data_IF_906940054234
#
_entry.id   IF_906940054234
#
_cell.length_a   1.000
_cell.length_b   1.000
_cell.length_c   1.000
_cell.angle_alpha   90.00
_cell.angle_beta   90.00
_cell.angle_gamma   90.00
#
_symmetry.space_group_name_H-M   'P 1'
#
loop_
_entity.id
_entity.type
_entity.pdbx_description
1 polymer ?
#
# COMPACT_ATOMS: atom_id res chain seq x y z
N UNK A 1 23.33 -8.61 -57.82
CA UNK A 1 23.58 -8.10 -56.24
C UNK A 1 22.29 -8.00 -55.48
N UNK A 2 21.96 -9.00 -55.22
CA UNK A 2 20.51 -8.57 -54.15
C UNK A 2 20.51 -7.73 -52.74
N UNK A 3 20.55 -6.57 -52.71
CA UNK A 3 20.59 -5.89 -51.18
C UNK A 3 19.29 -6.51 -50.37
N UNK A 4 20.04 -6.44 -49.42
CA UNK A 4 19.25 -7.25 -48.01
C UNK A 4 19.13 -5.58 -47.14
N UNK A 5 17.78 -4.99 -47.28
CA UNK A 5 17.60 -4.09 -46.67
C UNK A 5 17.29 -4.28 -45.31
N UNK A 6 18.42 -4.21 -44.13
CA UNK A 6 18.07 -4.62 -42.67
C UNK A 6 17.00 -4.01 -42.24
N UNK A 7 15.87 -4.44 -41.43
CA UNK A 7 14.71 -4.59 -41.12
C UNK A 7 15.03 -3.76 -39.72
N UNK A 8 15.48 -2.17 -39.63
CA UNK A 8 15.83 -1.91 -38.08
C UNK A 8 14.68 -2.27 -37.48
N UNK A 9 14.73 -3.33 -36.43
CA UNK A 9 13.27 -2.95 -35.71
C UNK A 9 13.38 -2.09 -34.29
N UNK A 10 12.97 -1.10 -34.60
CA UNK A 10 12.58 -0.27 -33.28
C UNK A 10 11.71 -0.67 -32.25
N UNK A 11 12.09 -0.95 -30.99
CA UNK A 11 11.89 -1.74 -29.77
C UNK A 11 10.89 -0.43 -29.55
N UNK A 12 9.44 -0.76 -29.67
CA UNK A 12 8.95 0.86 -28.86
C UNK A 12 8.52 0.29 -27.50
N UNK A 13 9.58 0.53 -26.63
CA UNK A 13 8.56 0.35 -25.69
C UNK A 13 7.78 1.41 -24.96
N UNK A 14 6.55 0.15 -24.55
CA UNK A 14 5.65 0.96 -24.24
C UNK A 14 5.95 1.29 -22.80
N UNK A 15 5.40 2.96 -22.47
CA UNK A 15 5.01 3.03 -21.12
C UNK A 15 4.11 2.39 -20.65
N UNK A 16 4.40 1.64 -19.60
CA UNK A 16 2.96 1.11 -18.76
C UNK A 16 3.40 2.28 -17.97
N UNK A 17 2.03 2.45 -17.98
CA UNK A 17 1.02 3.24 -16.67
C UNK A 17 1.33 2.96 -15.14
N UNK A 18 1.81 3.39 -14.25
CA UNK A 18 1.67 2.85 -13.21
C UNK A 18 0.24 3.21 -12.70
N UNK A 19 0.39 1.72 -12.13
CA UNK A 19 -0.90 1.32 -11.64
C UNK A 19 -0.78 0.75 -9.80
N UNK A 20 -1.93 0.96 -9.24
CA UNK A 20 -1.43 0.81 -7.62
C UNK A 20 -1.66 -0.86 -6.82
N UNK A 21 -1.74 -1.71 -8.44
CA UNK A 21 -1.48 -3.21 -8.23
C UNK A 21 -0.62 -3.76 -7.58
N UNK A 22 0.53 -3.00 -7.61
CA UNK A 22 2.06 -3.62 -7.33
C UNK A 22 2.40 -3.61 -5.65
N UNK A 23 1.46 -2.35 -5.82
CA UNK A 23 1.72 -1.77 -4.07
C UNK A 23 0.59 -2.49 -3.54
N UNK A 24 -0.69 -2.70 -3.74
CA UNK A 24 -1.48 -3.45 -3.01
C UNK A 24 -1.38 -4.80 -3.07
N UNK A 25 -0.80 -5.85 -4.06
CA UNK A 25 -0.25 -7.23 -4.17
C UNK A 25 1.08 -7.00 -2.38
N UNK A 26 2.07 -6.05 -2.38
CA UNK A 26 3.00 -6.17 -1.62
C UNK A 26 2.32 -6.12 -0.17
N UNK A 27 1.34 -5.08 -0.27
CA UNK A 27 0.58 -4.98 1.45
C UNK A 27 0.08 -6.15 1.54
N UNK A 28 -0.37 -6.90 1.26
CA UNK A 28 -1.19 -8.38 1.25
C UNK A 28 0.05 -9.34 1.65
N UNK A 29 1.09 -9.11 0.68
CA UNK A 29 2.28 -9.86 1.32
C UNK A 29 3.13 -10.00 2.51
N UNK A 30 2.97 -8.59 2.48
CA UNK A 30 3.67 -8.18 3.93
C UNK A 30 2.79 -8.46 4.71
N UNK A 31 1.74 -8.62 4.74
CA UNK A 31 0.62 -8.86 6.29
C UNK A 31 0.48 -9.92 6.11
N UNK A 32 0.23 -11.06 5.45
CA UNK A 32 0.45 -12.50 5.46
C UNK A 32 1.59 -12.97 5.83
N UNK A 33 3.20 -12.48 5.79
CA UNK A 33 4.34 -12.94 6.20
C UNK A 33 4.70 -12.36 7.72
N UNK A 34 3.43 -11.34 8.11
CA UNK A 34 3.80 -11.27 9.42
C UNK A 34 2.27 -11.92 10.11
N UNK A 35 1.64 -12.86 9.63
CA UNK A 35 0.76 -13.25 10.39
C UNK A 35 -0.58 -12.49 10.39
N UNK A 36 -0.77 -11.44 9.48
CA UNK A 36 -2.08 -10.52 9.52
C UNK A 36 -2.72 -11.16 9.13
N UNK A 37 -4.39 -11.22 9.22
CA UNK A 37 -5.43 -11.70 7.94
C UNK A 37 -6.31 -10.29 7.91
N UNK A 38 -5.79 -10.13 6.58
CA UNK A 38 -6.98 -8.86 5.98
C UNK A 38 -7.56 -9.26 5.11
N UNK A 39 -8.97 -8.83 4.99
CA UNK A 39 -9.47 -8.53 4.01
C UNK A 39 -8.91 -7.77 2.45
N UNK A 40 -9.41 -8.35 1.34
CA UNK A 40 -9.30 -7.36 0.58
C UNK A 40 -9.54 -6.44 0.05
N UNK A 41 -9.16 -5.54 -0.21
CA UNK A 41 -10.10 -3.91 -0.42
C UNK A 41 -9.69 -3.44 -1.93
N UNK A 42 -10.96 -2.91 -2.46
CA UNK A 42 -10.52 -2.61 -4.40
C UNK A 42 -10.33 -0.90 -3.57
N UNK A 43 -9.31 -0.52 -4.66
CA UNK A 43 -8.74 0.42 -5.34
C UNK A 43 -8.93 1.37 -6.45
N UNK A 44 -9.45 2.41 -6.24
CA UNK A 44 -9.74 3.12 -7.85
C UNK A 44 -9.47 4.45 -7.74
N UNK A 45 -9.31 5.02 -9.00
CA UNK A 45 -9.08 5.83 -9.46
C UNK A 45 -10.04 7.21 -9.12
N UNK A 46 -9.95 7.87 -8.81
CA UNK A 46 -11.24 9.27 -8.46
C UNK A 46 -10.50 10.70 -8.99
N UNK A 47 -11.51 11.50 -9.56
CA UNK A 47 -11.33 12.83 -9.05
C UNK A 47 -11.54 13.35 -7.51
N UNK A 48 -10.73 13.69 -6.94
CA UNK A 48 -10.69 14.07 -5.44
C UNK A 48 -9.85 15.70 -5.44
N UNK A 49 -10.67 16.53 -4.42
CA UNK A 49 -10.42 17.98 -3.99
C UNK A 49 -8.67 18.32 -3.73
N UNK A 50 -8.55 19.45 -4.19
CA UNK A 50 -7.09 20.04 -4.28
C UNK A 50 -6.50 19.76 -2.99
N UNK A 51 -5.31 18.88 -3.10
CA UNK A 51 -4.52 18.50 -2.31
C UNK A 51 -4.70 17.28 -1.30
N UNK A 52 -5.91 16.32 -1.54
CA UNK A 52 -6.07 14.98 -1.59
C UNK A 52 -5.65 13.95 -1.97
N UNK A 53 -4.32 13.13 -1.95
CA UNK A 53 -3.66 11.97 -2.77
C UNK A 53 -5.13 10.88 -2.85
N UNK A 54 -5.37 10.56 -1.42
CA UNK A 54 -6.42 9.26 -1.52
C UNK A 54 -7.33 9.71 -0.21
N UNK A 55 -8.18 8.20 -0.06
CA UNK A 55 -8.67 8.32 1.05
C UNK A 55 -9.65 6.96 0.88
N UNK A 56 -9.95 6.49 2.66
CA UNK A 56 -10.66 5.16 2.37
C UNK A 56 -12.06 5.34 2.66
N UNK A 57 -13.21 5.28 1.78
CA UNK A 57 -14.55 5.02 1.76
C UNK A 57 -15.13 3.78 2.41
N UNK A 58 -15.35 3.85 3.64
CA UNK A 58 -16.21 2.86 4.61
C UNK A 58 -17.37 1.85 3.66
N UNK A 59 -17.27 0.29 3.65
CA UNK A 59 -17.66 -0.44 2.96
C UNK A 59 -17.82 -0.08 0.97
N UNK A 60 -16.73 0.87 1.02
CA UNK A 60 -16.71 0.80 -0.68
C UNK A 60 -15.03 0.90 -1.03
N UNK A 61 -14.00 1.16 -0.15
CA UNK A 61 -12.69 0.68 -0.93
C UNK A 61 -11.95 2.14 -0.42
N UNK A 62 -10.69 2.22 -1.20
CA UNK A 62 -9.73 3.12 -1.53
C UNK A 62 -9.94 4.04 -3.09
N UNK A 63 -10.28 5.39 -2.80
CA UNK A 63 -10.18 6.45 -3.92
C UNK A 63 -9.11 7.01 -3.99
N UNK A 64 -8.34 7.13 -4.93
CA UNK A 64 -6.77 7.50 -5.26
C UNK A 64 -7.39 8.67 -6.38
N UNK A 65 -6.63 9.92 -6.02
CA UNK A 65 -6.00 11.14 -7.23
C UNK A 65 -5.30 10.43 -8.33
N UNK A 66 -5.85 10.32 -9.36
CA UNK A 66 -5.12 10.04 -10.56
C UNK A 66 -4.04 11.17 -10.91
N UNK A 67 -4.66 12.28 -10.74
CA UNK A 67 -3.04 12.99 -10.88
C UNK A 67 -2.21 13.16 -10.09
N UNK A 68 -2.18 13.23 -9.09
CA UNK A 68 -1.14 13.05 -8.09
C UNK A 68 -0.62 11.92 -8.42
N UNK A 69 -0.98 10.52 -8.63
CA UNK A 69 -0.20 9.56 -8.28
C UNK A 69 0.28 9.12 -9.48
N UNK A 70 -0.19 9.90 -10.80
CA UNK A 70 0.93 10.01 -12.47
C UNK A 70 2.14 10.78 -11.89
N UNK A 71 2.16 11.13 -10.58
CA UNK A 71 3.15 12.78 -10.58
C UNK A 71 4.13 11.65 -8.89
N UNK A 72 3.52 11.17 -8.86
CA UNK A 72 4.18 10.71 -7.53
C UNK A 72 5.22 9.67 -7.56
N UNK A 73 7.14 9.79 -6.43
CA UNK A 73 7.74 8.30 -7.34
C UNK A 73 6.98 7.24 -6.74
N UNK A 74 7.85 5.86 -6.86
CA UNK A 74 7.67 4.74 -6.20
C UNK A 74 7.31 4.39 -4.88
N UNK A 75 8.35 5.03 -4.21
CA UNK A 75 7.72 5.01 -2.93
C UNK A 75 6.76 5.38 -1.74
N UNK A 76 6.57 6.97 -3.09
CA UNK A 76 5.69 7.77 -2.74
C UNK A 76 3.96 6.59 -2.93
N UNK A 77 3.95 6.05 -4.12
CA UNK A 77 3.13 4.98 -4.10
C UNK A 77 2.78 4.25 -3.66
N UNK A 78 3.78 3.39 -3.10
CA UNK A 78 3.95 2.81 -2.09
C UNK A 78 3.67 3.12 -0.57
N UNK A 79 3.89 4.05 0.16
CA UNK A 79 3.55 4.78 1.18
C UNK A 79 2.38 4.99 1.02
N UNK A 80 1.76 5.65 -0.08
CA UNK A 80 0.20 6.23 0.22
C UNK A 80 -0.91 5.05 0.13
N UNK A 81 -0.35 3.88 -0.59
CA UNK A 81 -1.08 2.66 -0.58
C UNK A 81 -1.48 2.17 1.13
N UNK A 82 -0.15 1.78 1.41
CA UNK A 82 -0.22 1.37 2.96
C UNK A 82 -1.02 2.17 3.99
N UNK A 83 -0.57 3.63 3.68
CA UNK A 83 -1.55 4.36 4.44
C UNK A 83 -3.04 4.16 4.29
N UNK A 84 -3.49 3.98 3.38
CA UNK A 84 -5.12 4.14 3.07
C UNK A 84 -5.34 2.71 2.80
N UNK A 85 -4.90 1.41 3.37
CA UNK A 85 -4.91 0.05 3.64
C UNK A 85 -5.08 0.11 4.98
N UNK A 86 -3.83 1.09 5.53
CA UNK A 86 -4.37 0.82 7.04
C UNK A 86 -5.66 1.63 7.68
N UNK A 87 -5.89 2.37 6.91
CA UNK A 87 -7.16 3.26 7.29
C UNK A 87 -8.28 1.98 6.81
N UNK A 88 -8.35 1.62 5.79
CA UNK A 88 -9.49 0.67 5.57
C UNK A 88 -10.07 -1.09 6.00
N UNK A 89 -8.36 -1.49 6.30
CA UNK A 89 -8.26 -3.04 6.69
C UNK A 89 -8.40 -2.97 8.12
N UNK A 90 -7.02 -1.96 8.78
CA UNK A 90 -6.70 -2.44 10.17
C UNK A 90 -7.48 -1.22 11.21
N UNK A 91 -7.94 -0.42 10.53
CA UNK A 91 -8.98 1.07 11.17
C UNK A 91 -8.38 1.36 11.89
N UNK A 92 -6.75 1.84 11.32
CA UNK A 92 -6.14 2.86 11.90
C UNK A 92 -6.39 4.24 11.52
N UNK A 93 -6.04 5.14 12.50
CA UNK A 93 -6.49 6.56 13.05
C UNK A 93 -5.26 7.04 12.35
N UNK A 94 -4.85 8.73 11.60
CA UNK A 94 -3.53 8.87 11.62
C UNK A 94 -2.52 8.79 13.07
N UNK A 95 -1.48 8.36 12.93
CA UNK A 95 -0.44 8.94 13.82
C UNK A 95 0.89 9.72 13.63
N UNK A 96 1.19 10.43 14.73
CA UNK A 96 2.29 10.98 13.74
C UNK A 96 3.66 10.42 13.51
N UNK A 97 3.71 9.18 13.01
CA UNK A 97 5.06 8.34 13.46
C UNK A 97 4.59 6.90 12.26
N UNK A 98 5.47 6.51 11.76
CA UNK A 98 5.56 5.69 10.83
C UNK A 98 4.05 5.90 9.48
N UNK A 99 4.07 4.66 8.95
CA UNK A 99 3.11 4.81 8.22
C UNK A 99 1.66 5.71 7.58
N UNK A 100 0.94 5.75 8.75
CA UNK A 100 0.11 6.46 8.95
C UNK A 100 -0.02 8.04 9.04
N UNK A 101 1.74 8.19 9.17
CA UNK A 101 1.77 10.35 9.48
C UNK A 101 1.00 10.36 8.00
N UNK A 102 0.57 11.97 8.74
CA UNK A 102 0.18 12.94 7.49
C UNK A 102 0.54 13.54 6.56
N UNK A 103 2.50 13.33 7.00
CA UNK A 103 3.26 13.82 6.12
C UNK A 103 4.18 12.50 5.09
N UNK A 104 4.47 12.72 4.29
CA UNK A 104 4.63 11.62 2.84
C UNK A 104 6.43 11.82 3.62
N UNK A 105 6.88 10.41 3.72
CA UNK A 105 8.64 10.68 4.09
C UNK A 105 9.14 10.87 2.83
N UNK A 106 10.97 11.20 2.98
CA UNK A 106 11.76 10.94 2.28
C UNK A 106 12.09 9.64 1.21
N UNK A 107 12.44 9.63 0.38
CA UNK A 107 13.02 8.59 0.00
C UNK A 107 13.82 7.87 0.67
N UNK A 108 15.02 8.02 1.08
CA UNK A 108 15.94 7.78 1.67
C UNK A 108 15.52 7.45 3.53
N UNK A 109 14.70 8.01 4.06
CA UNK A 109 14.11 7.85 5.19
C UNK A 109 13.22 6.17 4.55
N UNK A 110 12.40 6.14 4.17
CA UNK A 110 11.59 5.20 3.40
C UNK A 110 12.76 3.91 3.41
N UNK A 111 13.85 4.08 2.64
CA UNK A 111 15.16 2.91 2.23
C UNK A 111 15.70 2.74 3.72
N UNK A 112 15.78 3.05 4.88
CA UNK A 112 16.42 2.76 5.69
C UNK A 112 15.09 2.34 6.66
N UNK A 113 14.37 2.82 6.97
CA UNK A 113 13.00 3.06 8.14
C UNK A 113 12.10 1.77 7.59
N UNK A 114 11.91 1.34 6.16
CA UNK A 114 10.79 0.74 6.10
C UNK A 114 10.34 -0.53 6.94
N UNK A 115 11.28 -1.65 6.97
CA UNK A 115 11.06 -2.80 7.63
C UNK A 115 10.41 -2.55 8.97
N UNK A 116 10.89 -1.38 9.76
CA UNK A 116 10.71 -1.26 10.91
C UNK A 116 9.55 -0.14 10.81
N UNK A 117 8.84 -0.06 9.83
CA UNK A 117 7.89 0.81 10.06
C UNK A 117 6.47 -0.15 9.76
N UNK A 118 7.08 -1.46 8.82
CA UNK A 118 5.79 -2.43 8.57
C UNK A 118 5.64 -3.06 10.06
N UNK A 119 6.56 -3.10 10.94
CA UNK A 119 6.48 -3.66 12.07
C UNK A 119 5.82 -3.02 13.03
N UNK A 120 6.22 -1.94 13.24
CA UNK A 120 5.10 -1.03 13.38
C UNK A 120 3.99 -0.57 13.66
N UNK A 121 3.53 -1.03 12.08
CA UNK A 121 2.73 -0.88 11.31
C UNK A 121 1.41 -2.06 11.78
N UNK A 122 2.20 -3.33 11.52
CA UNK A 122 1.22 -5.21 11.38
C UNK A 122 1.61 -4.78 13.36
N UNK A 123 2.04 -4.61 14.44
CA UNK A 123 1.99 -5.17 15.70
C UNK A 123 0.85 -5.38 16.22
N UNK A 124 -0.63 -4.64 16.50
CA UNK A 124 -1.63 -4.58 16.53
C UNK A 124 -2.55 -5.43 16.20
N UNK A 125 -2.34 -5.90 14.99
CA UNK A 125 -3.45 -6.77 13.55
C UNK A 125 -3.36 -8.36 14.83
N UNK A 126 -4.48 -8.62 14.52
CA UNK A 126 -5.07 -9.78 15.03
C UNK A 126 -4.65 -11.14 14.38
N UNK A 127 -3.48 -11.64 14.96
CA UNK A 127 -3.17 -12.97 14.02
C UNK A 127 -3.95 -13.96 14.60
N UNK A 128 -3.58 -15.06 13.70
CA UNK A 128 -4.50 -16.29 13.46
C UNK A 128 -4.39 -16.92 15.18
N UNK A 129 -3.31 -16.87 15.62
CA UNK A 129 -2.55 -17.49 17.05
C UNK A 129 -3.58 -16.79 18.27
N UNK A 130 -4.03 -15.69 17.90
CA UNK A 130 -4.57 -15.28 18.86
C UNK A 130 -5.88 -15.36 18.78
N UNK A 131 -7.21 -15.26 17.60
CA UNK A 131 -8.69 -15.91 17.27
C UNK A 131 -8.54 -17.54 17.98
N UNK A 132 -7.30 -18.89 17.81
CA UNK A 132 -7.28 -20.12 18.07
C UNK A 132 -7.06 -20.29 19.33
N UNK A 133 -6.91 -19.22 20.10
CA UNK A 133 -6.59 -19.31 21.78
C UNK A 133 -8.05 -18.99 22.11
N UNK A 134 -8.47 -19.96 22.76
CA UNK A 134 -9.65 -20.04 23.61
C UNK A 134 -9.19 -19.41 24.77
N UNK A 135 -10.30 -18.00 25.09
CA UNK A 135 -10.29 -17.29 26.22
C UNK A 135 -10.68 -18.51 27.27
N UNK A 136 -10.08 -19.43 27.80
CA UNK A 136 -10.30 -20.11 28.80
C UNK A 136 -9.73 -19.58 29.88
N UNK A 137 -9.01 -18.63 30.07
CA UNK A 137 -8.24 -17.90 31.73
C UNK A 137 -9.54 -17.16 32.18
N UNK A 138 -10.23 -17.50 32.96
CA UNK A 138 -11.22 -16.96 34.21
C UNK A 138 -10.05 -16.38 35.02
N UNK A 139 -9.53 -15.11 35.26
CA UNK A 139 -9.08 -14.33 36.28
C UNK A 139 -9.99 -15.03 37.64
N UNK A 140 -9.15 -15.27 38.25
CA UNK A 140 -9.19 -15.38 40.21
C UNK A 140 -9.79 -14.29 40.26
N UNK A 141 -11.05 -14.14 40.87
CA UNK A 141 -11.77 -12.95 41.99
C UNK A 141 -10.79 -12.88 43.04
#
# INVERSE_FOLDING_TARGET
MKRVIPFLFTVIAACKTPTFEAERELFYKEANERGCLVAPVSIYFARLDSGTAGYCVKDFGILLNETMWMTMKEYQRRELVFHELGHCVLGYDHQDLGIMTTKMHSEAEMEIMWDKYLDLFFKDCLTLSKLLVPNNEKEPL
#
